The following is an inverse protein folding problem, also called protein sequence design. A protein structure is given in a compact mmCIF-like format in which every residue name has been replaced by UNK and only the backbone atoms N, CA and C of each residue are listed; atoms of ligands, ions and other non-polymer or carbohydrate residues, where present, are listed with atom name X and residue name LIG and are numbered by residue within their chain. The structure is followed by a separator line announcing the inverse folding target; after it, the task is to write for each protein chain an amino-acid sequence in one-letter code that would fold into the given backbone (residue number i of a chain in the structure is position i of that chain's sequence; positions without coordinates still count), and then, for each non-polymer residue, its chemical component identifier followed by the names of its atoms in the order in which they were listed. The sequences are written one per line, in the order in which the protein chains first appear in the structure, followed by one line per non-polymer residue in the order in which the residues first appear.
data_IF_661573068650
#
_entry.id   IF_661573068650
#
_cell.length_a   1.000
_cell.length_b   1.000
_cell.length_c   1.000
_cell.angle_alpha   90.00
_cell.angle_beta   90.00
_cell.angle_gamma   90.00
#
_symmetry.space_group_name_H-M   'P 1'
#
loop_
_entity.id
_entity.type
_entity.pdbx_description
1 polymer ?
#
# COMPACT_ATOMS: atom_id res chain seq x y z
N UNK A 1 33.29 -7.22 13.69
CA UNK A 1 32.07 -5.73 13.42
C UNK A 1 32.09 -5.46 12.18
N UNK A 2 32.79 -4.47 11.58
CA UNK A 2 33.01 -3.78 10.79
C UNK A 2 32.78 -4.88 9.32
N UNK A 3 33.39 -5.62 9.24
CA UNK A 3 33.55 -6.71 8.22
C UNK A 3 31.98 -7.10 8.40
N UNK A 4 31.39 -7.89 8.92
CA UNK A 4 30.15 -8.52 9.66
C UNK A 4 28.96 -7.21 8.91
N UNK A 5 29.32 -5.86 9.09
CA UNK A 5 28.13 -5.25 8.86
C UNK A 5 28.26 -4.98 6.90
N UNK A 6 29.62 -4.77 6.85
CA UNK A 6 29.75 -5.15 5.24
C UNK A 6 29.10 -6.15 4.59
N UNK A 7 29.46 -7.42 4.96
CA UNK A 7 28.71 -8.28 4.07
C UNK A 7 27.46 -8.57 4.17
N UNK A 8 26.53 -7.93 5.51
CA UNK A 8 24.94 -8.00 5.42
C UNK A 8 24.65 -6.55 4.18
N UNK A 9 25.59 -5.81 4.23
CA UNK A 9 24.72 -4.73 3.28
C UNK A 9 25.24 -5.29 1.96
N UNK A 10 25.99 -6.10 1.52
CA UNK A 10 26.33 -6.76 -0.16
C UNK A 10 24.98 -7.49 -0.13
N UNK A 11 25.26 -7.93 0.80
CA UNK A 11 23.68 -9.60 0.61
C UNK A 11 22.30 -8.52 0.33
N UNK A 12 22.23 -7.90 1.22
CA UNK A 12 21.00 -6.89 1.11
C UNK A 12 20.92 -6.07 -0.09
N UNK A 13 21.89 -5.37 -0.72
CA UNK A 13 22.13 -5.01 -2.05
C UNK A 13 21.83 -6.30 -3.26
N UNK A 14 22.61 -7.42 -3.02
CA UNK A 14 22.22 -8.28 -3.61
C UNK A 14 20.89 -9.05 -4.34
N UNK A 15 20.17 -8.86 -2.55
CA UNK A 15 18.48 -9.58 -2.78
C UNK A 15 17.47 -8.47 -3.33
N UNK A 16 18.60 -6.89 -3.41
CA UNK A 16 17.42 -6.04 -3.99
C UNK A 16 17.84 -5.96 -5.44
N UNK A 17 18.95 -6.46 -6.04
CA UNK A 17 18.86 -6.39 -7.27
C UNK A 17 18.37 -7.33 -7.59
N UNK A 18 17.72 -8.96 -7.06
CA UNK A 18 16.88 -9.60 -7.83
C UNK A 18 15.63 -9.38 -7.79
N UNK A 19 15.11 -8.59 -6.40
CA UNK A 19 13.99 -8.42 -6.60
C UNK A 19 13.57 -7.28 -8.08
N UNK A 20 14.03 -6.40 -8.06
CA UNK A 20 14.31 -5.61 -9.42
C UNK A 20 14.42 -5.90 -10.68
N UNK A 21 15.33 -7.01 -10.69
CA UNK A 21 14.76 -7.63 -11.92
C UNK A 21 13.62 -8.81 -12.14
N UNK A 22 13.30 -9.59 -11.17
CA UNK A 22 12.21 -10.07 -11.27
C UNK A 22 11.06 -9.18 -11.29
N UNK A 23 11.04 -7.79 -11.06
CA UNK A 23 9.85 -7.08 -11.05
C UNK A 23 9.75 -6.38 -12.22
N UNK A 24 11.20 -6.28 -13.01
CA UNK A 24 11.06 -5.79 -14.62
C UNK A 24 10.82 -6.81 -15.42
N UNK A 25 10.93 -7.96 -14.83
CA UNK A 25 9.88 -9.00 -15.91
C UNK A 25 8.10 -9.41 -15.45
N UNK A 26 7.96 -8.81 -14.66
CA UNK A 26 7.01 -8.88 -14.11
C UNK A 26 5.70 -7.86 -14.56
N UNK A 27 5.02 -8.06 -15.56
CA UNK A 27 3.79 -7.18 -15.83
C UNK A 27 2.76 -6.71 -14.85
N UNK A 28 2.71 -7.69 -13.86
CA UNK A 28 1.59 -7.01 -12.61
C UNK A 28 2.22 -6.50 -11.97
N UNK A 29 3.44 -6.66 -11.69
CA UNK A 29 4.46 -5.71 -10.84
C UNK A 29 4.63 -4.19 -10.89
N UNK A 30 4.95 -4.19 -12.28
CA UNK A 30 5.31 -2.98 -13.09
C UNK A 30 3.85 -1.83 -13.16
N UNK A 31 2.60 -3.05 -13.43
CA UNK A 31 1.22 -2.12 -13.24
C UNK A 31 0.50 -1.42 -12.21
N UNK A 32 1.44 -2.48 -10.83
CA UNK A 32 1.28 -1.98 -8.96
C UNK A 32 1.93 -0.50 -9.09
N UNK A 33 3.40 -0.67 -9.21
CA UNK A 33 4.13 0.09 -9.24
C UNK A 33 3.47 1.43 -9.47
N UNK A 34 2.71 1.84 -10.59
CA UNK A 34 2.05 3.13 -11.01
C UNK A 34 1.30 3.69 -9.94
N UNK A 35 0.41 3.11 -8.64
CA UNK A 35 -0.06 3.54 -8.09
C UNK A 35 0.99 4.38 -6.87
N UNK A 36 0.59 5.57 -7.07
CA UNK A 36 1.81 6.57 -5.76
C UNK A 36 1.78 5.68 -4.61
N UNK A 37 2.76 6.02 -3.97
CA UNK A 37 3.22 5.35 -2.44
C UNK A 37 3.51 3.74 -2.84
N UNK A 38 3.11 2.96 -3.98
CA UNK A 38 3.40 1.33 -4.50
C UNK A 38 4.77 1.72 -5.45
N UNK A 39 6.26 1.61 -4.54
CA UNK A 39 7.58 1.25 -5.68
C UNK A 39 7.77 0.12 -5.55
N UNK A 40 8.55 -0.72 -6.28
CA UNK A 40 8.93 -2.20 -7.01
C UNK A 40 8.90 -3.26 -5.58
N UNK A 41 9.26 -2.72 -4.70
CA UNK A 41 9.64 -3.63 -3.31
C UNK A 41 8.32 -4.15 -3.12
N UNK A 42 7.65 -2.67 -3.05
CA UNK A 42 5.89 -3.60 -2.72
C UNK A 42 5.00 -3.60 -3.49
N UNK A 43 5.12 -3.09 -4.79
CA UNK A 43 4.64 -3.87 -6.00
C UNK A 43 4.95 -5.53 -5.96
N UNK A 44 6.45 -6.31 -6.11
CA UNK A 44 7.07 -7.46 -6.14
C UNK A 44 5.90 -8.12 -5.13
N UNK A 45 6.06 -7.74 -3.35
CA UNK A 45 5.70 -8.44 -2.47
C UNK A 45 4.12 -8.57 -2.60
N UNK A 46 3.48 -7.51 -3.17
CA UNK A 46 1.84 -7.55 -3.75
C UNK A 46 2.03 -8.50 -4.76
N UNK A 47 2.69 -8.84 -5.69
CA UNK A 47 2.74 -9.46 -7.23
C UNK A 47 2.80 -10.95 -6.92
N UNK A 48 3.56 -11.26 -5.73
CA UNK A 48 4.02 -12.35 -5.10
C UNK A 48 3.15 -13.12 -4.20
N UNK A 49 2.52 -12.01 -3.37
CA UNK A 49 1.81 -12.82 -2.33
C UNK A 49 0.11 -12.99 -2.95
N UNK A 50 -0.53 -12.32 -3.77
CA UNK A 50 -1.84 -12.52 -4.25
C UNK A 50 -1.47 -12.90 -5.87
N UNK A 51 -1.71 -13.66 -5.58
CA UNK A 51 -1.70 -14.93 -7.00
C UNK A 51 -2.96 -14.53 -7.51
N UNK A 52 -4.03 -14.57 -7.10
CA UNK A 52 -5.27 -14.65 -7.48
C UNK A 52 -6.24 -13.84 -7.27
N UNK A 53 -6.55 -12.71 -7.82
CA UNK A 53 -7.40 -11.29 -7.41
C UNK A 53 -8.97 -11.65 -7.52
N UNK A 54 -9.34 -12.97 -8.01
CA UNK A 54 -10.53 -13.46 -8.16
C UNK A 54 -11.52 -13.65 -7.13
N UNK A 55 -10.28 -14.44 -5.96
CA UNK A 55 -10.58 -14.46 -5.05
C UNK A 55 -11.61 -13.07 -3.72
N UNK A 56 -10.94 -11.86 -4.40
CA UNK A 56 -11.90 -10.61 -3.55
C UNK A 56 -12.82 -10.28 -4.38
N UNK A 57 -14.32 -10.31 -4.15
CA UNK A 57 -14.96 -9.87 -4.72
C UNK A 57 -14.95 -7.88 -4.61
N UNK A 58 -14.63 -7.60 -3.78
CA UNK A 58 -14.06 -6.09 -4.22
C UNK A 58 -12.99 -5.55 -3.12
N UNK A 59 -12.16 -4.23 -3.76
CA UNK A 59 -11.21 -3.73 -3.18
C UNK A 59 -11.00 -3.50 -1.86
N UNK A 60 -12.68 -3.58 -0.56
CA UNK A 60 -12.98 -3.26 0.53
C UNK A 60 -12.54 -4.69 0.84
N UNK A 61 -12.67 -5.72 0.32
CA UNK A 61 -12.41 -7.36 0.63
C UNK A 61 -10.69 -7.32 0.77
N UNK A 62 -10.08 -6.89 0.11
CA UNK A 62 -8.65 -6.56 -0.39
C UNK A 62 -8.18 -6.05 0.83
N UNK A 63 -8.34 -4.76 0.85
CA UNK A 63 -8.52 -4.60 2.39
C UNK A 63 -8.54 -4.24 3.78
N UNK A 64 -9.68 -5.11 3.72
CA UNK A 64 -10.00 -6.30 5.11
C UNK A 64 -8.83 -7.10 5.15
N UNK A 65 -8.44 -8.02 4.22
CA UNK A 65 -7.56 -8.66 4.02
C UNK A 65 -6.14 -8.45 4.30
N UNK A 66 -6.06 -7.34 3.91
CA UNK A 66 -4.68 -6.53 4.70
C UNK A 66 -4.19 -6.00 5.77
N UNK A 67 -5.51 -5.97 6.71
CA UNK A 67 -6.20 -5.56 7.72
C UNK A 67 -5.92 -4.13 8.07
N UNK A 68 -6.55 -3.67 6.88
CA UNK A 68 -5.94 -1.97 6.94
C UNK A 68 -7.56 -1.45 7.27
N UNK A 69 -8.69 -2.10 7.55
CA UNK A 69 -9.88 -1.89 7.83
C UNK A 69 -10.36 -1.58 9.09
N UNK A 70 -11.01 -1.00 9.71
CA UNK A 70 -11.17 -0.80 10.82
C UNK A 70 -12.37 -1.79 11.46
N UNK A 71 -11.74 -2.00 13.20
CA UNK A 71 -12.72 -3.25 13.70
C UNK A 71 -14.10 -2.93 14.12
N UNK A 72 -14.70 -3.70 13.86
CA UNK A 72 -16.05 -3.62 13.97
C UNK A 72 -16.83 -4.49 15.36
N UNK A 73 -16.99 -3.47 16.33
CA UNK A 73 -17.06 -4.49 17.35
C UNK A 73 -18.93 -3.45 17.98
N UNK A 74 -19.67 -4.51 17.57
CA UNK A 74 -21.12 -4.32 17.89
C UNK A 74 -21.97 -4.96 19.30
N UNK A 75 -22.05 -3.93 19.81
CA UNK A 75 -23.07 -4.96 20.95
C UNK A 75 -24.28 -3.93 21.09
N UNK A 76 -25.24 -4.61 21.53
CA UNK A 76 -26.51 -4.17 21.78
C UNK A 76 -27.36 -2.77 20.67
N UNK A 77 -26.88 -3.45 19.54
CA UNK A 77 -27.42 -3.38 18.13
C UNK A 77 -26.47 -1.15 17.96
N UNK A 78 -25.28 -0.63 18.45
CA UNK A 78 -24.70 0.23 18.52
C UNK A 78 -23.71 -0.72 18.11
N UNK A 79 -23.38 -0.02 16.60
CA UNK A 79 -22.05 -0.46 16.06
C UNK A 79 -20.61 0.56 16.38
N UNK A 80 -20.12 0.26 16.64
CA UNK A 80 -18.73 1.25 17.10
C UNK A 80 -17.65 0.58 16.02
N UNK A 81 -16.86 1.62 15.30
CA UNK A 81 -15.46 1.28 14.54
C UNK A 81 -14.38 1.67 15.66
N UNK A 82 -13.39 0.93 15.68
CA UNK A 82 -12.40 0.67 16.22
C UNK A 82 -11.23 0.93 15.66
N UNK A 83 -9.43 0.43 16.34
CA UNK A 83 -8.41 0.68 15.41
C UNK A 83 -8.64 -0.39 14.40
N UNK A 84 -7.73 -0.62 13.65
CA UNK A 84 -7.74 -0.73 12.42
C UNK A 84 -7.44 -2.62 13.04
N UNK A 85 -7.96 -3.71 12.30
CA UNK A 85 -7.88 -5.01 12.47
C UNK A 85 -6.75 -5.84 12.36
N UNK A 86 -5.85 -5.21 11.49
CA UNK A 86 -4.51 -6.00 11.99
C UNK A 86 -4.46 -6.89 11.40
N UNK A 87 -5.30 -7.87 10.87
CA UNK A 87 -5.91 -9.69 10.58
C UNK A 87 -4.88 -9.30 8.95
N UNK A 88 -4.31 -10.18 9.30
CA UNK A 88 -3.70 -10.47 7.74
C UNK A 88 -1.93 -9.66 7.63
N UNK A 89 -1.32 -9.69 6.45
CA UNK A 89 0.12 -9.93 6.66
C UNK A 89 0.31 -8.71 6.75
N UNK A 90 1.08 -8.45 8.54
CA UNK A 90 2.24 -7.39 8.66
C UNK A 90 2.76 -6.75 7.67
N UNK A 91 3.68 -7.33 6.71
CA UNK A 91 4.74 -7.27 5.97
C UNK A 91 4.07 -6.12 5.33
N UNK A 92 3.05 -6.68 4.15
CA UNK A 92 2.00 -6.08 3.10
C UNK A 92 1.79 -4.83 3.71
N UNK A 93 1.30 -4.83 5.20
CA UNK A 93 0.22 -3.48 5.93
C UNK A 93 1.95 -2.67 5.67
N UNK A 94 2.76 -2.94 6.22
CA UNK A 94 4.18 -2.17 6.63
C UNK A 94 4.39 -1.49 5.64
N UNK A 95 4.42 -2.42 4.09
CA UNK A 95 5.11 -1.43 3.20
C UNK A 95 4.30 -0.26 2.74
N UNK A 96 2.56 -0.76 2.34
CA UNK A 96 1.56 0.31 1.98
C UNK A 96 1.61 1.38 2.93
N UNK A 97 1.63 1.26 4.35
CA UNK A 97 1.94 2.01 5.02
C UNK A 97 3.23 2.90 5.29
N UNK A 98 4.17 2.78 4.87
CA UNK A 98 5.45 3.51 4.54
C UNK A 98 5.04 3.85 3.04
N UNK A 99 4.43 3.93 2.20
CA UNK A 99 4.12 4.05 0.35
C UNK A 99 3.56 5.31 1.31
N UNK A 100 2.30 4.71 1.74
CA UNK A 100 1.32 6.29 2.14
C UNK A 100 1.94 7.70 2.75
N UNK A 101 2.71 6.96 3.46
CA UNK A 101 3.78 8.41 4.28
C UNK A 101 4.76 8.96 3.49
N UNK A 102 5.38 8.42 2.39
CA UNK A 102 6.05 8.97 1.32
C UNK A 102 5.07 9.63 0.52
N UNK A 103 4.25 9.65 0.36
CA UNK A 103 2.76 10.08 -0.50
C UNK A 103 2.81 11.77 -0.08
N UNK A 104 2.36 11.00 1.36
CA UNK A 104 1.65 12.32 2.28
C UNK A 104 2.91 13.33 2.29
N UNK A 105 4.50 13.07 2.50
CA UNK A 105 5.35 13.94 2.59
C UNK A 105 5.76 14.66 1.82
N UNK A 106 5.84 14.06 0.20
CA UNK A 106 6.11 14.86 -0.93
C UNK A 106 4.40 15.61 -1.24
N UNK A 107 3.31 15.01 -1.01
CA UNK A 107 2.42 16.40 -1.18
C UNK A 107 2.37 17.36 -0.56
N UNK A 108 2.95 17.62 0.64
CA UNK A 108 3.61 18.65 1.62
C UNK A 108 4.37 19.65 0.76
N UNK A 109 5.25 19.16 -0.13
CA UNK A 109 6.14 19.67 -0.71
C UNK A 109 5.49 20.20 -2.19
N UNK A 110 5.06 19.54 -2.92
CA UNK A 110 4.72 19.51 -4.23
C UNK A 110 3.77 20.16 -4.29
N UNK A 111 2.37 20.81 -3.66
CA UNK A 111 1.29 21.11 -4.14
C UNK A 111 0.36 20.27 -5.34
N UNK A 112 0.57 19.03 -5.14
CA UNK A 112 0.51 18.08 -6.03
C UNK A 112 -1.08 17.75 -5.79
N UNK A 113 -2.15 18.12 -7.31
CA UNK A 113 -3.48 17.74 -6.78
C UNK A 113 -3.88 16.83 -6.86
N UNK A 114 -2.59 15.30 -7.04
CA UNK A 114 -3.39 14.36 -6.77
C UNK A 114 -3.82 13.57 -4.94
N UNK A 115 -3.41 14.79 -4.19
CA UNK A 115 -3.44 15.08 -2.79
C UNK A 115 -4.51 15.40 -2.18
N UNK A 116 -5.63 16.29 -2.63
CA UNK A 116 -5.99 17.20 -2.19
C UNK A 116 -6.98 16.46 -1.44
N UNK A 117 -7.65 15.25 -1.54
CA UNK A 117 -8.43 14.37 -0.43
C UNK A 117 -7.68 14.29 0.62
N UNK A 118 -6.03 13.92 0.61
CA UNK A 118 -5.92 13.78 1.38
C UNK A 118 -5.44 14.92 2.91
N UNK A 119 -4.92 16.13 1.45
CA UNK A 119 -4.87 16.92 2.15
C UNK A 119 -6.17 17.53 3.34
N UNK A 120 -7.12 17.99 2.87
CA UNK A 120 -8.45 18.20 3.43
C UNK A 120 -8.60 16.61 4.51
N UNK A 121 -8.13 15.73 4.37
CA UNK A 121 -7.93 14.63 5.77
C UNK A 121 -6.92 15.14 6.85
N UNK A 122 -5.81 15.82 6.29
CA UNK A 122 -4.86 16.37 7.27
C UNK A 122 -5.07 17.15 7.99
N UNK A 123 -6.20 18.11 7.56
CA UNK A 123 -7.00 19.44 7.98
C UNK A 123 -7.95 19.01 9.56
N UNK A 124 -8.24 17.82 9.24
CA UNK A 124 -9.44 17.58 10.70
C UNK A 124 -8.91 16.28 11.23
N UNK A 125 -7.50 15.44 10.79
CA UNK A 125 -7.15 14.08 11.40
C UNK A 125 -5.76 13.79 11.79
N UNK A 126 -5.22 13.28 12.63
CA UNK A 126 -4.23 13.32 12.80
C UNK A 126 -3.39 12.57 11.73
N UNK A 127 -2.13 12.73 11.62
CA UNK A 127 -1.17 12.38 10.31
C UNK A 127 -1.31 11.00 10.60
N UNK A 128 -1.06 9.79 11.65
CA UNK A 128 -1.09 8.34 11.30
C UNK A 128 -2.76 8.12 11.09
N UNK A 129 -3.56 8.60 11.26
CA UNK A 129 -5.07 8.47 10.66
C UNK A 129 -5.08 8.07 9.63
N UNK A 130 -4.69 9.74 8.45
CA UNK A 130 -4.44 9.82 6.83
C UNK A 130 -3.93 8.97 6.08
N UNK A 131 -2.63 8.59 6.53
CA UNK A 131 -1.35 7.43 6.44
C UNK A 131 -2.20 5.98 6.39
N UNK A 132 -3.14 5.84 7.39
CA UNK A 132 -3.63 4.35 7.46
C UNK A 132 -5.04 4.36 6.12
N UNK A 133 -5.59 5.47 6.11
CA UNK A 133 -6.82 5.93 5.38
C UNK A 133 -6.40 5.66 3.78
N UNK A 134 -4.42 5.90 3.60
CA UNK A 134 -3.99 6.12 2.04
C UNK A 134 -3.79 5.05 1.71
N UNK A 135 -3.16 4.37 2.66
CA UNK A 135 -2.73 3.01 2.37
C UNK A 135 -4.07 2.30 2.54
N UNK A 136 -5.17 2.35 2.88
CA UNK A 136 -6.68 1.62 2.62
C UNK A 136 -6.83 1.79 0.95
N UNK A 137 -6.77 3.23 0.81
CA UNK A 137 -7.19 4.16 -0.56
C UNK A 137 -6.26 3.03 -1.42
N UNK A 138 -4.66 3.16 -1.37
CA UNK A 138 -4.02 2.55 -2.22
C UNK A 138 -4.20 1.00 -2.07
N UNK A 139 -4.61 0.56 -1.47
CA UNK A 139 -4.76 -0.60 -1.66
C UNK A 139 -6.49 -1.34 -2.22
N UNK A 140 -7.41 -0.41 -1.85
CA UNK A 140 -8.54 -0.37 -3.41
C UNK A 140 -8.19 -0.42 -4.72
N UNK A 141 -7.29 0.88 -5.20
CA UNK A 141 -6.63 0.99 -6.31
C UNK A 141 -6.06 -0.16 -6.92
N UNK A 142 -5.19 -0.74 -6.06
CA UNK A 142 -4.07 -2.22 -6.46
C UNK A 142 -5.16 -2.98 -7.12
N UNK A 143 -6.46 -3.54 -6.07
CA UNK A 143 -7.56 -3.96 -6.14
C UNK A 143 -7.93 -4.49 -7.84
N UNK A 144 -8.37 -2.99 -8.28
CA UNK A 144 -8.41 -2.52 -9.32
C UNK A 144 -7.99 -2.61 -10.91
N UNK A 145 -6.86 -2.37 -10.43
CA UNK A 145 -5.44 -2.28 -11.22
C UNK A 145 -5.00 -3.92 -11.64
N UNK A 146 -4.95 -4.82 -10.24
CA UNK A 146 -5.19 -5.79 -10.34
C UNK A 146 -6.19 -6.65 -11.21
N UNK A 147 -7.84 -6.45 -11.13
CA UNK A 147 -8.57 -7.33 -12.12
C UNK A 147 -8.98 -6.37 -13.47
N UNK A 148 -8.77 -5.43 -13.58
CA UNK A 148 -8.85 -4.51 -14.83
C UNK A 148 -7.85 -4.98 -15.80
N UNK A 149 -6.34 -5.32 -15.17
CA UNK A 149 -5.30 -5.48 -15.97
C UNK A 149 -5.03 -4.07 -16.62
N UNK A 150 -5.33 -2.60 -16.03
CA UNK A 150 -4.79 -1.59 -16.61
C UNK A 150 -3.80 -1.10 -15.61
N UNK A 151 -2.78 -0.24 -16.21
CA UNK A 151 -2.54 0.61 -15.23
C UNK A 151 -3.08 2.00 -14.38
N UNK A 152 -2.40 1.98 -13.26
CA UNK A 152 -3.08 3.73 -12.74
C UNK A 152 -3.07 4.76 -13.15
N UNK A 153 -3.93 5.16 -13.97
CA UNK A 153 -4.27 6.19 -13.82
C UNK A 153 -4.65 7.61 -13.24
N UNK A 154 -4.24 8.54 -12.53
CA UNK A 154 -4.79 9.59 -12.15
C UNK A 154 -5.63 9.95 -12.67
N UNK A 155 -6.80 10.18 -11.89
CA UNK A 155 -8.73 10.54 -12.48
C UNK A 155 -7.96 12.00 -12.82
N UNK A 156 -8.24 11.99 -14.37
CA UNK A 156 -8.53 13.79 -15.00
C UNK A 156 -9.12 14.42 -13.84
N UNK A 157 -8.95 15.54 -13.75
CA UNK A 157 -8.99 16.96 -13.26
C UNK A 157 -8.60 18.11 -14.04
#
# INVERSE_FOLDING_TARGET
LIEQLREVHEKVAGLNRQIHHWHRSNELSRRLETIPGIGPITASAMAATITDVSLFKSGRQLAAWLGLVPRQNSSGGKERLGRISKQGDPYIRRLLIIGAHAVLRYSRKAKATSTRWAAGLLAQKPYNVVAVALANKMARIAWAVMTTGKRFEPAAK
#
